data_IF_461429158763
#
_entry.id   IF_461429158763
#
_cell.length_a   1.000
_cell.length_b   1.000
_cell.length_c   1.000
_cell.angle_alpha   90.00
_cell.angle_beta   90.00
_cell.angle_gamma   90.00
#
_symmetry.space_group_name_H-M   'P 1'
#
loop_
_entity.id
_entity.type
_entity.pdbx_description
1 polymer ?
#
# COMPACT_ATOMS: atom_id res chain seq x y z
N UNK A 1 5.44 7.42 -3.51
CA UNK A 1 4.59 7.39 -2.38
C UNK A 1 3.20 6.41 -3.08
N UNK A 2 2.68 5.44 -2.10
CA UNK A 2 1.14 4.41 -2.96
C UNK A 2 0.55 4.09 -1.59
N UNK A 3 -0.81 3.37 -0.96
CA UNK A 3 -1.81 3.53 -0.17
C UNK A 3 -2.28 1.51 -1.16
N UNK A 4 -2.61 0.50 0.13
CA UNK A 4 -3.41 -0.42 -0.60
C UNK A 4 -4.57 -0.27 0.76
N UNK A 5 -5.71 -0.75 0.10
CA UNK A 5 -6.78 -1.32 0.99
C UNK A 5 -7.02 -2.67 0.78
N UNK A 6 -7.21 -3.66 1.70
CA UNK A 6 -7.37 -4.77 1.60
C UNK A 6 -8.89 -4.86 1.92
N UNK A 7 -10.16 -5.82 0.92
CA UNK A 7 -11.23 -6.04 1.39
C UNK A 7 -11.36 -7.35 1.49
N UNK A 8 -12.14 -7.97 2.47
CA UNK A 8 -12.24 -9.57 2.56
C UNK A 8 -13.63 -10.05 2.81
N UNK A 9 -14.08 -10.63 1.64
CA UNK A 9 -14.94 -11.05 1.77
C UNK A 9 -15.60 -12.46 2.81
N UNK A 10 -16.89 -13.29 3.23
CA UNK A 10 -17.24 -13.86 4.20
C UNK A 10 -16.60 -15.14 3.74
N UNK A 11 -16.35 -15.23 2.01
CA UNK A 11 -15.54 -16.60 1.65
C UNK A 11 -14.20 -16.48 1.70
N UNK A 12 -13.79 -15.43 2.43
CA UNK A 12 -12.28 -15.70 2.64
C UNK A 12 -11.66 -15.16 1.25
N UNK A 13 -12.33 -14.65 0.71
CA UNK A 13 -12.02 -13.79 -0.80
C UNK A 13 -11.11 -12.44 -1.08
N UNK A 14 -10.09 -12.34 -0.77
CA UNK A 14 -9.25 -11.03 -0.61
C UNK A 14 -9.50 -9.82 -1.71
N UNK A 15 -9.97 -8.37 -1.94
CA UNK A 15 -9.46 -7.98 -2.86
C UNK A 15 -9.09 -6.61 -2.57
N UNK A 16 -8.28 -6.23 -3.56
CA UNK A 16 -6.77 -5.42 -3.20
C UNK A 16 -7.42 -3.84 -4.20
N UNK A 17 -7.53 -2.85 -3.39
CA UNK A 17 -7.29 -1.35 -4.46
C UNK A 17 -6.28 -1.00 -3.84
N UNK A 18 -5.19 -0.97 -4.78
CA UNK A 18 -4.01 0.44 -4.92
C UNK A 18 -4.05 1.42 -5.26
N UNK A 19 -3.18 2.83 -5.09
CA UNK A 19 -3.53 4.28 -5.41
C UNK A 19 -2.23 4.23 -5.01
N UNK A 20 -1.52 5.43 -6.51
CA UNK A 20 0.20 5.96 -6.56
C UNK A 20 -0.10 7.39 -6.02
N UNK A 21 0.17 7.67 -5.66
CA UNK A 21 0.78 9.26 -5.85
C UNK A 21 1.94 10.04 -6.18
N UNK A 22 2.05 10.86 -6.81
CA UNK A 22 3.42 11.35 -7.30
C UNK A 22 3.10 12.64 -7.76
N UNK A 23 4.32 13.83 -7.46
CA UNK A 23 4.35 15.08 -7.84
C UNK A 23 4.32 15.10 -9.15
N UNK A 24 3.06 16.28 -9.52
CA UNK A 24 2.77 16.58 -10.44
C UNK A 24 3.64 16.81 -11.67
N UNK A 25 4.49 17.82 -11.19
CA UNK A 25 5.44 18.14 -11.77
C UNK A 25 6.75 17.57 -12.19
N UNK A 26 6.58 16.05 -11.58
CA UNK A 26 8.09 15.31 -12.02
C UNK A 26 7.28 14.28 -13.19
N UNK A 27 5.86 14.06 -13.27
CA UNK A 27 5.18 12.69 -13.61
C UNK A 27 6.20 12.49 -15.36
N UNK A 28 6.41 13.73 -16.54
CA UNK A 28 6.60 13.47 -17.33
C UNK A 28 8.12 13.01 -17.46
N UNK A 29 9.33 13.60 -16.63
CA UNK A 29 10.60 13.60 -16.47
C UNK A 29 10.36 11.95 -15.97
N UNK A 30 10.09 11.79 -14.89
CA UNK A 30 9.69 10.09 -14.72
C UNK A 30 9.06 8.95 -15.44
N UNK A 31 8.01 9.82 -16.10
CA UNK A 31 7.53 8.29 -17.44
C UNK A 31 8.80 8.35 -18.24
N UNK A 32 9.89 8.93 -18.88
CA UNK A 32 10.71 8.74 -19.42
C UNK A 32 12.28 8.27 -18.69
N UNK A 33 12.30 8.59 -17.54
CA UNK A 33 13.39 7.58 -16.73
C UNK A 33 13.36 6.34 -16.43
N UNK A 34 11.91 6.21 -16.24
CA UNK A 34 11.42 4.76 -15.44
C UNK A 34 11.53 4.31 -16.99
N UNK A 35 10.99 4.34 -17.74
CA UNK A 35 10.39 3.89 -19.03
C UNK A 35 8.69 3.33 -19.17
N UNK A 36 7.97 4.43 -18.27
CA UNK A 36 6.68 3.77 -17.65
C UNK A 36 5.55 4.85 -18.15
N UNK A 37 4.46 4.90 -18.91
CA UNK A 37 3.49 5.18 -18.47
C UNK A 37 2.60 5.84 -17.68
N UNK A 38 3.72 6.44 -16.83
CA UNK A 38 2.81 7.14 -15.53
C UNK A 38 1.67 7.84 -16.15
N UNK A 39 1.42 8.62 -17.10
CA UNK A 39 0.48 9.44 -17.54
C UNK A 39 -0.76 8.93 -17.81
N UNK A 40 -0.92 7.54 -18.38
CA UNK A 40 -2.05 6.93 -18.77
C UNK A 40 -2.26 6.11 -17.23
N UNK A 41 -1.74 5.93 -15.96
CA UNK A 41 -1.62 5.32 -14.81
C UNK A 41 -2.47 6.73 -14.36
N UNK A 42 -2.37 8.07 -14.69
CA UNK A 42 -3.18 9.02 -14.06
C UNK A 42 -4.77 9.52 -14.78
N UNK A 43 -4.64 8.94 -15.62
CA UNK A 43 -6.16 9.48 -16.61
C UNK A 43 -6.72 8.20 -16.53
N UNK A 44 -6.14 6.92 -15.77
CA UNK A 44 -6.85 5.78 -15.31
C UNK A 44 -7.32 5.90 -13.70
N UNK A 45 -7.12 7.29 -13.25
CA UNK A 45 -7.16 7.22 -12.07
C UNK A 45 -6.25 6.39 -11.19
N UNK A 46 -5.43 5.60 -11.78
CA UNK A 46 -4.61 4.72 -10.70
C UNK A 46 -3.27 5.28 -10.07
N UNK A 47 -2.82 6.76 -10.35
CA UNK A 47 -1.48 7.58 -9.72
C UNK A 47 -2.60 9.13 -9.40
N UNK A 48 -2.45 9.51 -8.53
CA UNK A 48 -3.14 10.52 -8.02
C UNK A 48 -2.23 11.71 -8.29
N UNK A 49 -1.49 12.87 -8.79
CA UNK A 49 -0.96 13.97 -9.14
C UNK A 49 -1.59 15.01 -7.82
N UNK A 50 0.23 14.88 -6.94
CA UNK A 50 -0.12 16.35 -6.17
C UNK A 50 0.98 17.50 -6.89
N UNK A 51 0.14 18.22 -6.69
CA UNK A 51 0.49 19.81 -7.40
C UNK A 51 2.15 19.76 -6.57
N UNK A 52 2.57 20.69 -7.51
CA UNK A 52 4.04 21.01 -7.26
C UNK A 52 5.03 20.20 -7.53
N UNK A 53 6.30 20.23 -6.56
CA UNK A 53 7.45 18.66 -6.81
C UNK A 53 7.61 17.79 -5.36
N UNK A 54 6.87 17.61 -4.80
CA UNK A 54 6.68 16.74 -3.82
C UNK A 54 5.05 16.34 -3.67
N UNK A 55 5.00 14.88 -2.65
CA UNK A 55 4.10 15.00 -2.42
C UNK A 55 3.56 15.55 -0.94
N UNK A 56 2.38 16.00 -1.39
CA UNK A 56 1.04 16.46 0.24
C UNK A 56 0.48 15.15 0.60
N UNK A 57 0.72 14.59 1.81
CA UNK A 57 0.09 13.46 1.81
C UNK A 57 -1.70 13.45 2.62
N UNK A 58 -1.66 15.01 2.28
CA UNK A 58 -3.29 15.06 2.76
C UNK A 58 -3.69 14.81 1.55
N UNK A 59 -3.35 14.36 0.29
CA UNK A 59 -4.09 13.51 -0.74
C UNK A 59 -4.12 12.18 -0.72
N UNK A 60 -3.21 12.16 0.48
CA UNK A 60 -3.53 9.66 0.93
C UNK A 60 -5.06 9.82 1.63
N UNK A 61 -4.76 11.27 2.45
CA UNK A 61 -6.13 11.13 3.61
C UNK A 61 -7.46 11.22 2.88
N UNK A 62 -7.31 12.56 1.78
CA UNK A 62 -8.72 12.58 0.93
C UNK A 62 -8.65 10.96 0.23
N UNK A 63 -7.56 10.55 -0.42
CA UNK A 63 -8.21 8.94 -0.47
C UNK A 63 -8.77 8.00 -0.07
N UNK A 64 -8.16 7.94 1.31
CA UNK A 64 -9.14 7.42 2.21
C UNK A 64 -10.69 8.44 2.26
N UNK A 65 -10.84 9.69 2.51
CA UNK A 65 -11.91 10.32 2.86
C UNK A 65 -12.87 9.99 1.72
N UNK A 66 -12.41 10.10 0.29
CA UNK A 66 -13.30 9.38 -0.68
C UNK A 66 -14.02 7.78 -0.90
N UNK A 67 -12.79 7.00 -0.57
CA UNK A 67 -13.11 5.41 -0.06
C UNK A 67 -14.37 5.28 0.94
N UNK A 68 -14.51 6.24 1.97
CA UNK A 68 -15.36 6.40 2.72
C UNK A 68 -16.99 7.07 2.03
N UNK A 69 -16.80 8.42 1.76
CA UNK A 69 -17.98 8.73 1.62
C UNK A 69 -18.08 8.92 -0.02
N UNK A 70 -17.58 8.27 -0.93
CA UNK A 70 -18.60 8.11 -2.61
C UNK A 70 -18.14 6.60 -2.71
N UNK A 71 -18.22 5.54 -1.98
CA UNK A 71 -18.04 3.95 -2.34
C UNK A 71 -18.18 2.86 -1.31
N UNK A 72 -18.34 3.99 -0.21
CA UNK A 72 -18.60 3.28 1.49
C UNK A 72 -17.74 2.24 1.75
N UNK A 73 -16.72 2.54 1.36
CA UNK A 73 -15.23 1.39 2.03
C UNK A 73 -15.04 1.94 3.57
N UNK A 74 -15.18 1.75 4.49
CA UNK A 74 -14.70 2.06 5.74
C UNK A 74 -13.33 1.25 5.87
N UNK A 75 -12.02 1.93 6.50
CA UNK A 75 -10.97 0.81 6.65
C UNK A 75 -11.17 1.22 8.50
N UNK A 76 -11.14 -0.17 9.26
CA UNK A 76 -11.05 -0.14 10.27
C UNK A 76 -9.75 -0.70 10.73
N UNK A 77 -8.90 -0.71 9.87
CA UNK A 77 -7.47 -0.60 10.83
C UNK A 77 -6.67 -0.27 9.74
N UNK A 78 -5.64 0.39 9.63
CA UNK A 78 -4.76 1.41 8.79
C UNK A 78 -3.67 1.15 9.36
N UNK A 79 -2.25 0.58 8.43
CA UNK A 79 -1.01 0.26 8.73
C UNK A 79 0.21 1.74 8.09
N UNK A 80 0.76 1.29 8.75
CA UNK A 80 2.03 2.66 7.77
C UNK A 80 2.91 2.60 8.50
N UNK A 81 4.26 2.63 7.80
CA UNK A 81 5.32 2.66 7.89
C UNK A 81 5.68 4.05 9.04
N UNK A 82 6.68 3.10 9.94
CA UNK A 82 6.75 4.19 10.88
C UNK A 82 7.67 4.68 11.01
N UNK A 83 8.47 5.32 10.31
CA UNK A 83 9.52 5.67 9.96
C UNK A 83 9.08 7.03 9.43
N UNK A 84 8.19 7.12 8.36
CA UNK A 84 8.44 7.90 7.54
C UNK A 84 7.14 9.02 6.98
N UNK A 85 5.91 9.21 8.32
CA UNK A 85 4.41 9.10 8.44
C UNK A 85 4.75 10.41 9.52
N UNK A 86 5.02 10.68 10.11
CA UNK A 86 4.71 11.37 11.62
C UNK A 86 2.85 12.50 11.39
N UNK A 87 3.26 13.58 10.10
CA UNK A 87 2.81 14.35 10.12
C UNK A 87 1.24 13.48 9.29
N UNK A 88 1.53 12.56 8.69
CA UNK A 88 0.01 11.70 8.13
C UNK A 88 -0.77 11.32 8.93
N UNK A 89 -0.01 10.61 9.96
CA UNK A 89 -0.47 10.31 11.05
C UNK A 89 -1.65 11.28 11.96
N UNK A 90 -0.71 12.52 12.29
CA UNK A 90 -1.84 13.40 12.69
C UNK A 90 -3.02 14.45 11.97
N UNK A 91 -2.71 13.90 10.52
CA UNK A 91 -3.66 14.63 9.56
C UNK A 91 -5.21 13.03 9.58
N UNK A 92 -4.56 11.94 9.68
CA UNK A 92 -5.42 10.99 9.69
C UNK A 92 -6.58 10.72 11.07
N UNK A 93 -5.89 11.20 12.12
CA UNK A 93 -6.31 11.45 13.62
C UNK A 93 -7.57 12.40 13.51
N UNK A 94 -7.43 13.90 13.19
CA UNK A 94 -7.65 15.23 13.01
C UNK A 94 -8.72 14.93 11.87
N UNK A 95 -9.08 14.54 10.83
CA UNK A 95 -9.46 14.83 9.93
C UNK A 95 -10.54 13.05 9.86
N UNK A 96 -9.91 12.05 9.85
CA UNK A 96 -10.93 10.83 9.94
C UNK A 96 -11.52 10.31 10.93
N UNK A 97 -10.69 10.62 12.22
CA UNK A 97 -10.96 9.85 13.31
C UNK A 97 -10.09 8.53 14.08
N UNK A 98 -9.32 8.33 13.33
CA UNK A 98 -7.92 7.10 13.43
C UNK A 98 -7.38 7.24 14.55
N UNK A 99 -6.88 6.21 15.46
CA UNK A 99 -6.37 6.23 16.75
C UNK A 99 -5.13 5.52 16.64
N UNK A 100 -4.32 6.50 16.86
CA UNK A 100 -2.54 5.98 16.39
C UNK A 100 -3.01 4.72 17.53
N UNK A 101 -1.77 3.66 17.30
CA UNK A 101 -1.40 2.31 18.17
C UNK A 101 -2.94 1.54 18.46
N UNK A 102 -3.93 2.38 17.99
CA UNK A 102 -5.48 1.74 18.25
C UNK A 102 -6.04 0.84 16.80
N UNK A 103 -6.28 1.66 15.95
CA UNK A 103 -6.72 1.46 14.49
C UNK A 103 -5.86 2.49 13.55
N UNK A 104 -4.61 2.63 13.77
CA UNK A 104 -3.69 3.40 12.49
C UNK A 104 -2.27 2.73 13.76
N UNK A 105 -1.90 1.89 12.61
CA UNK A 105 -0.74 1.02 13.40
C UNK A 105 0.33 0.98 12.81
N UNK A 106 1.10 1.42 13.69
CA UNK A 106 2.86 1.16 12.96
C UNK A 106 3.56 0.18 12.97
N UNK A 107 4.11 0.08 11.20
CA UNK A 107 4.34 -1.50 11.08
C UNK A 107 6.19 -1.00 10.67
N UNK A 108 7.16 -1.56 11.30
CA UNK A 108 8.10 -2.15 11.13
C UNK A 108 8.69 -2.67 10.24
N UNK A 109 9.27 -1.65 9.39
CA UNK A 109 10.32 -2.27 8.20
C UNK A 109 11.03 -3.42 7.76
N UNK A 110 11.06 -4.13 9.03
CA UNK A 110 11.76 -5.16 8.77
C UNK A 110 11.65 -6.24 8.27
N UNK A 111 12.72 -7.37 8.67
CA UNK A 111 12.39 -8.91 8.17
C UNK A 111 11.70 -9.51 9.34
N UNK A 112 11.72 -9.36 10.34
CA UNK A 112 11.55 -10.28 11.50
C UNK A 112 9.97 -9.57 11.43
N UNK A 113 9.49 -8.09 11.35
CA UNK A 113 7.85 -7.83 11.14
C UNK A 113 7.25 -8.56 9.54
N UNK A 114 8.05 -8.06 8.62
CA UNK A 114 7.22 -8.37 7.47
C UNK A 114 7.75 -10.10 7.05
N UNK A 115 8.26 -10.96 7.23
CA UNK A 115 8.83 -12.17 6.69
C UNK A 115 7.49 -12.66 6.71
N UNK A 116 6.61 -13.15 7.62
CA UNK A 116 5.45 -14.07 7.54
C UNK A 116 4.13 -13.64 6.88
N UNK A 117 3.77 -12.35 7.11
CA UNK A 117 2.91 -12.03 6.15
C UNK A 117 3.65 -11.90 4.68
N UNK A 118 4.67 -11.81 4.15
CA UNK A 118 5.31 -11.15 2.90
C UNK A 118 5.25 -13.23 2.36
N UNK A 119 5.40 -14.26 3.08
CA UNK A 119 5.28 -15.94 2.43
C UNK A 119 4.14 -15.63 2.57
N UNK A 120 3.05 -15.41 3.58
CA UNK A 120 1.53 -15.76 3.31
C UNK A 120 1.02 -15.50 2.03
N UNK A 121 1.41 -13.91 1.97
CA UNK A 121 0.89 -12.97 0.87
C UNK A 121 1.24 -13.74 -0.57
N UNK A 122 2.80 -13.95 -0.89
CA UNK A 122 2.55 -15.05 -1.87
C UNK A 122 2.16 -16.20 -2.05
N UNK A 123 2.15 -17.01 -0.98
CA UNK A 123 0.86 -17.58 -1.24
C UNK A 123 -0.65 -17.77 -1.53
N UNK A 124 -1.17 -16.86 -0.83
CA UNK A 124 -2.40 -16.34 -1.31
C UNK A 124 -2.24 -15.58 -2.83
N UNK A 125 -1.62 -14.57 -3.45
CA UNK A 125 -1.20 -13.92 -5.01
C UNK A 125 -0.95 -15.29 -5.49
N UNK A 126 -0.26 -16.79 -5.31
CA UNK A 126 -0.27 -17.73 -6.47
C UNK A 126 -1.28 -18.82 -6.44
N UNK A 127 -2.35 -18.56 -5.26
CA UNK A 127 -3.72 -19.74 -4.91
C UNK A 127 -4.95 -18.73 -5.36
N UNK A 128 -4.35 -17.02 -6.18
CA UNK A 128 -5.86 -16.81 -6.68
C UNK A 128 -6.51 -15.92 -5.48
N UNK A 129 -6.32 -16.21 -4.77
CA UNK A 129 -7.09 -15.48 -3.08
C UNK A 129 -7.28 -14.16 -3.02
N UNK A 130 -6.08 -13.48 -3.74
CA UNK A 130 -6.59 -12.18 -3.83
C UNK A 130 -6.69 -11.53 -5.41
N UNK A 131 -7.85 -10.76 -5.55
CA UNK A 131 -8.49 -10.15 -6.53
C UNK A 131 -7.59 -8.80 -6.40
N UNK A 132 -6.94 -8.47 -7.14
CA UNK A 132 -5.97 -6.94 -7.18
C UNK A 132 -6.64 -6.59 -8.54
N UNK A 133 -7.84 -6.70 -9.63
CA UNK A 133 -8.22 -6.47 -11.04
C UNK A 133 -6.78 -6.17 -11.66
N UNK A 134 -6.13 -7.30 -12.24
CA UNK A 134 -4.68 -6.60 -13.30
C UNK A 134 -4.08 -5.27 -12.60
N UNK A 135 -3.86 -4.77 -11.88
CA UNK A 135 -3.92 -3.50 -11.76
C UNK A 135 -2.33 -3.34 -12.46
N UNK A 136 -2.27 -2.56 -13.20
CA UNK A 136 -0.70 -2.34 -13.82
C UNK A 136 0.23 -1.41 -12.82
N UNK A 137 -0.07 -0.75 -12.16
CA UNK A 137 0.67 -0.02 -11.13
C UNK A 137 1.37 -0.91 -10.44
N UNK A 138 0.33 -2.03 -9.65
CA UNK A 138 0.93 -2.78 -8.65
C UNK A 138 1.92 -3.95 -9.07
N UNK A 139 1.03 -4.71 -10.45
CA UNK A 139 2.05 -5.74 -11.48
C UNK A 139 3.17 -5.18 -11.27
N UNK A 140 3.38 -3.40 -11.99
CA UNK A 140 4.48 -3.67 -11.98
C UNK A 140 5.89 -3.07 -10.85
N UNK A 141 5.28 -2.39 -9.68
CA UNK A 141 5.43 -2.43 -8.02
C UNK A 141 6.37 -3.77 -7.78
N UNK A 142 5.59 -4.91 -8.35
CA UNK A 142 5.55 -6.41 -7.57
C UNK A 142 6.82 -6.92 -8.55
N UNK A 143 7.21 -6.85 -9.96
CA UNK A 143 8.36 -7.18 -10.56
C UNK A 143 9.79 -6.25 -10.60
N UNK A 144 9.09 -4.93 -9.85
CA UNK A 144 10.49 -4.22 -9.38
C UNK A 144 11.13 -4.71 -8.09
N UNK A 145 10.62 -5.44 -7.40
CA UNK A 145 10.56 -6.01 -5.73
C UNK A 145 11.29 -7.58 -5.89
N UNK A 146 12.30 -7.28 -5.14
CA UNK A 146 12.89 -8.46 -4.62
C UNK A 146 13.01 -8.38 -3.53
N UNK A 147 13.64 -9.81 -2.66
CA UNK A 147 13.72 -9.94 -1.29
C UNK A 147 15.31 -10.01 -0.71
N UNK A 148 15.47 -9.40 0.48
CA UNK A 148 16.70 -9.79 1.22
C UNK A 148 15.83 -10.74 2.04
N UNK A 149 17.13 -11.61 2.48
CA UNK A 149 17.00 -12.70 3.32
C UNK A 149 18.12 -12.49 4.37
N UNK A 150 17.92 -12.56 5.82
CA UNK A 150 18.26 -12.57 6.66
C UNK A 150 19.37 -13.50 7.37
N UNK A 151 19.85 -14.24 7.93
CA UNK A 151 20.61 -14.94 8.54
C UNK A 151 20.08 -16.08 9.58
N UNK A 152 18.65 -15.75 9.79
CA UNK A 152 17.75 -16.39 10.32
C UNK A 152 16.51 -16.92 9.30
N UNK A 153 16.30 -16.56 7.80
CA UNK A 153 15.51 -16.93 6.55
C UNK A 153 14.87 -16.19 6.82
N UNK A 154 14.58 -14.93 7.46
CA UNK A 154 13.57 -14.10 7.45
C UNK A 154 13.58 -13.09 6.74
N UNK A 155 12.32 -12.80 5.61
CA UNK A 155 12.72 -12.02 4.50
C UNK A 155 12.00 -10.49 4.80
N UNK A 156 13.02 -9.66 3.76
CA UNK A 156 12.00 -8.33 3.51
C UNK A 156 12.15 -7.66 2.24
N UNK A 157 11.15 -6.75 1.88
CA UNK A 157 11.02 -6.29 0.37
C UNK A 157 12.15 -5.08 0.54
N UNK A 158 13.12 -5.39 -0.99
CA UNK A 158 13.98 -4.45 -1.63
C UNK A 158 13.25 -4.17 -2.88
N UNK A 159 14.29 -3.21 -3.88
CA UNK A 159 14.30 -2.81 -4.55
C UNK A 159 15.54 -4.03 -5.71
N UNK A 160 14.77 -4.48 -6.44
CA UNK A 160 15.38 -5.24 -7.62
C UNK A 160 17.01 -4.49 -8.69
N UNK A 161 17.99 -4.83 -7.86
CA UNK A 161 18.83 -4.37 -8.72
C UNK A 161 19.24 -2.53 -8.53
N UNK A 162 18.54 -1.96 -9.23
CA UNK A 162 18.45 -0.69 -9.96
C UNK A 162 17.85 0.18 -8.31
N UNK A 163 18.53 1.18 -7.88
CA UNK A 163 18.08 1.29 -6.98
C UNK A 163 16.42 3.20 -6.74
N UNK A 164 16.57 3.20 -8.69
CA UNK A 164 15.45 3.77 -9.20
C UNK A 164 14.70 3.13 -9.17
N UNK A 165 14.24 1.85 -8.90
CA UNK A 165 13.06 1.10 -9.33
C UNK A 165 12.12 1.30 -7.88
N UNK A 166 10.77 1.23 -8.46
CA UNK A 166 9.47 1.63 -7.18
C UNK A 166 9.21 0.43 -6.73
N UNK A 167 8.85 0.46 -5.71
CA UNK A 167 8.56 -1.21 -5.11
C UNK A 167 6.82 -0.09 -4.21
N UNK A 168 6.56 1.31 -3.96
CA UNK A 168 6.04 1.67 -3.17
C UNK A 168 4.40 0.84 -3.17
N UNK A 169 3.63 0.76 -4.21
CA UNK A 169 2.63 0.03 -4.49
C UNK A 169 2.76 -1.38 -3.91
N UNK A 170 3.87 -1.84 -3.95
CA UNK A 170 3.61 -3.63 -3.58
C UNK A 170 3.93 -3.20 -1.52
N UNK A 171 4.87 -2.53 -1.53
CA UNK A 171 4.88 -2.63 -0.08
C UNK A 171 3.78 -1.94 0.93
N UNK A 172 3.11 -1.10 0.12
CA UNK A 172 1.69 -0.86 0.70
C UNK A 172 0.57 -1.99 0.67
N UNK A 173 0.89 -2.97 -0.23
CA UNK A 173 0.09 -4.06 -0.11
C UNK A 173 0.40 -4.95 1.11
N UNK A 174 1.97 -5.21 1.32
CA UNK A 174 2.75 -5.84 2.14
C UNK A 174 2.42 -5.31 3.64
N UNK A 175 1.98 -3.88 3.81
CA UNK A 175 1.64 -3.01 4.97
C UNK A 175 0.03 -3.61 4.95
N UNK A 176 -1.17 -3.66 4.53
CA UNK A 176 -2.14 -3.52 4.39
C UNK A 176 -2.37 -5.39 4.60
N UNK A 177 -1.81 -6.18 4.22
CA UNK A 177 -1.54 -8.03 4.28
C UNK A 177 -0.87 -7.96 5.83
N UNK A 178 0.03 -7.60 6.43
CA UNK A 178 0.24 -7.18 7.68
C UNK A 178 -0.44 -7.06 8.72
N UNK A 179 -0.89 -5.75 8.32
CA UNK A 179 -2.06 -5.57 9.36
C UNK A 179 -3.32 -6.55 9.41
N UNK A 180 -3.74 -6.79 7.96
CA UNK A 180 -4.89 -7.75 8.17
C UNK A 180 -4.64 -9.19 9.15
N UNK A 181 -3.36 -9.92 8.83
CA UNK A 181 -2.97 -10.82 9.75
C UNK A 181 -2.96 -10.59 11.28
N UNK A 182 -2.36 -9.41 11.41
CA UNK A 182 -2.77 -9.09 12.99
C UNK A 182 -4.24 -9.29 13.60
N UNK A 183 -4.97 -8.58 12.38
CA UNK A 183 -6.70 -8.30 13.01
C UNK A 183 -7.20 -8.94 12.35
N UNK A 184 -7.14 -10.54 11.90
CA UNK A 184 -7.94 -10.98 11.27
C UNK A 184 -9.07 -11.96 11.64
N UNK A 185 -8.63 -12.17 12.84
CA UNK A 185 -10.10 -12.39 14.10
C UNK A 185 -10.61 -11.74 14.54
N UNK A 186 -10.70 -9.93 14.78
CA UNK A 186 -10.99 -9.36 14.80
C UNK A 186 -11.78 -8.61 13.74
N UNK A 187 -11.19 -8.83 12.70
CA UNK A 187 -12.09 -8.47 10.97
C UNK A 187 -12.98 -9.55 10.91
N UNK A 188 -12.97 -10.77 10.54
CA UNK A 188 -14.14 -11.92 10.78
C UNK A 188 -15.18 -11.88 11.64
N UNK A 189 -14.79 -11.05 12.82
CA UNK A 189 -16.21 -10.74 13.72
C UNK A 189 -16.96 -9.56 13.04
N UNK A 190 -16.57 -8.72 12.24
CA UNK A 190 -17.05 -7.79 11.90
C UNK A 190 -18.04 -7.99 10.64
N UNK A 191 -17.37 -8.89 10.01
CA UNK A 191 -18.36 -9.46 8.80
C UNK A 191 -19.03 -10.78 8.51
#
# INVERSE_FOLDING_TARGET
TATAVLVMRPDGQLYALVQGFMPGDTIEQRAKEDRVPYDRWVERGLITPCPGNRIDYRYVTDWFARLRDEYGISTYWVGYDSWNSPAWVEDMEIRLGYQNKMNLLPVIMGAKTLSAPMKLLRADLAAKRINYNRNPLLLWALTNMAVEVDKNENIRPVKKGDRRRRIDPAVALIIAYTVLQWKLEDYKALI
#
